data_IF_273319122138
#
_entry.id   IF_273319122138
#
_cell.length_a   1.000
_cell.length_b   1.000
_cell.length_c   1.000
_cell.angle_alpha   90.00
_cell.angle_beta   90.00
_cell.angle_gamma   90.00
#
_symmetry.space_group_name_H-M   'P 1'
#
loop_
_entity.id
_entity.type
_entity.pdbx_description
1 polymer ?
#
# COMPACT_ATOMS: atom_id res chain seq x y z
N UNK A 1 -35.99 -43.01 -25.07
CA UNK A 1 -36.98 -43.27 -23.88
C UNK A 1 -36.05 -42.89 -22.70
N UNK A 2 -37.27 -41.90 -22.13
CA UNK A 2 -37.03 -41.15 -20.88
C UNK A 2 -37.86 -41.91 -19.93
N UNK A 3 -36.76 -42.03 -18.36
CA UNK A 3 -37.50 -42.63 -17.27
C UNK A 3 -37.90 -40.56 -17.06
N UNK A 4 -39.10 -40.83 -16.38
CA UNK A 4 -40.06 -39.21 -15.50
C UNK A 4 -39.97 -39.87 -14.51
N UNK A 5 -40.44 -39.07 -13.54
CA UNK A 5 -41.08 -38.31 -12.47
C UNK A 5 -40.16 -39.39 -11.00
N UNK A 6 -40.27 -38.41 -9.59
CA UNK A 6 -41.31 -38.26 -8.97
C UNK A 6 -41.26 -37.18 -8.25
N UNK A 7 -41.58 -36.13 -8.10
CA UNK A 7 -41.69 -34.91 -7.20
C UNK A 7 -42.51 -35.68 -6.06
N UNK A 8 -41.96 -34.70 -4.96
CA UNK A 8 -42.79 -34.93 -3.77
C UNK A 8 -42.27 -33.69 -2.13
N UNK A 9 -43.31 -32.60 -2.38
CA UNK A 9 -43.02 -31.82 -1.43
C UNK A 9 -44.28 -31.81 0.01
N UNK A 10 -43.22 -31.22 1.48
CA UNK A 10 -44.19 -30.97 2.20
C UNK A 10 -43.07 -30.66 3.76
N UNK A 11 -43.08 -29.83 4.36
CA UNK A 11 -43.88 -28.97 4.82
C UNK A 11 -43.14 -27.97 5.53
N UNK A 12 -43.66 -26.26 5.66
CA UNK A 12 -43.78 -25.57 6.02
C UNK A 12 -44.04 -25.42 7.77
N UNK A 13 -43.50 -24.70 8.77
CA UNK A 13 -44.21 -24.03 10.14
C UNK A 13 -42.88 -23.20 10.92
N UNK A 14 -43.50 -22.58 11.47
CA UNK A 14 -42.56 -21.14 12.10
C UNK A 14 -42.22 -21.10 12.97
N UNK A 15 -41.12 -20.00 12.91
CA UNK A 15 -40.48 -19.30 13.89
C UNK A 15 -39.88 -17.86 14.43
N UNK A 16 -40.38 -17.09 14.22
CA UNK A 16 -40.34 -15.73 13.95
C UNK A 16 -39.47 -15.29 15.48
N UNK A 17 -37.98 -15.68 15.54
CA UNK A 17 -37.50 -15.11 16.87
C UNK A 17 -36.73 -14.03 16.46
N UNK A 18 -37.44 -12.40 17.61
CA UNK A 18 -36.19 -11.60 16.77
C UNK A 18 -34.59 -11.40 17.23
N UNK A 19 -34.12 -10.64 16.93
CA UNK A 19 -32.81 -10.67 17.54
C UNK A 19 -32.48 -10.35 19.05
N UNK A 20 -31.68 -11.33 19.53
CA UNK A 20 -31.23 -11.19 20.87
C UNK A 20 -30.12 -10.25 21.30
N UNK A 21 -30.68 -9.05 21.69
CA UNK A 21 -30.05 -8.31 21.67
C UNK A 21 -28.71 -8.33 22.87
N UNK A 22 -27.54 -8.09 22.78
CA UNK A 22 -26.28 -7.96 23.25
C UNK A 22 -26.34 -6.62 24.14
N UNK A 23 -27.25 -7.01 25.33
CA UNK A 23 -26.30 -6.10 26.66
C UNK A 23 -25.49 -6.16 27.02
N UNK A 24 -24.62 -5.31 26.98
CA UNK A 24 -23.40 -4.95 27.35
C UNK A 24 -23.62 -4.84 28.86
N UNK A 25 -22.82 -5.22 29.63
CA UNK A 25 -23.06 -5.12 31.20
C UNK A 25 -22.11 -3.59 31.49
N UNK A 26 -22.97 -2.59 31.81
CA UNK A 26 -22.68 -1.57 32.16
C UNK A 26 -22.67 -1.67 33.72
N UNK A 27 -21.68 -1.93 34.06
CA UNK A 27 -21.32 -1.90 35.58
C UNK A 27 -19.73 -1.03 35.95
N UNK A 28 -19.28 -0.05 35.70
CA UNK A 28 -17.73 0.51 36.13
C UNK A 28 -18.31 2.03 35.94
N UNK A 29 -19.28 2.10 37.05
CA UNK A 29 -19.06 3.96 37.88
C UNK A 29 -19.64 3.46 39.14
N UNK A 30 -18.62 3.87 39.62
CA UNK A 30 -18.07 4.54 41.28
C UNK A 30 -16.94 5.13 40.76
N UNK A 31 -16.81 6.16 41.02
CA UNK A 31 -17.43 7.39 41.89
C UNK A 31 -16.25 7.59 43.07
N UNK A 32 -15.62 8.06 43.55
CA UNK A 32 -14.93 8.79 44.49
C UNK A 32 -14.32 9.70 44.29
N UNK A 33 -14.18 10.91 45.04
CA UNK A 33 -13.99 12.47 44.93
C UNK A 33 -13.74 12.09 46.03
N UNK A 34 -12.71 13.03 46.98
CA UNK A 34 -12.44 14.16 47.79
C UNK A 34 -11.14 14.42 47.85
N UNK A 35 -10.93 15.80 47.95
CA UNK A 35 -10.10 16.93 48.40
C UNK A 35 -9.23 16.96 49.04
N UNK A 36 -7.78 17.30 49.08
CA UNK A 36 -7.13 18.45 49.94
C UNK A 36 -5.83 19.27 49.58
N UNK A 37 -5.91 20.21 48.93
CA UNK A 37 -4.24 20.95 48.84
C UNK A 37 -3.39 20.78 49.99
N UNK A 38 -2.11 20.77 49.32
CA UNK A 38 -1.01 20.85 49.98
C UNK A 38 0.17 21.19 49.20
N UNK A 39 0.67 21.80 50.21
CA UNK A 39 1.62 23.43 50.14
C UNK A 39 2.89 23.55 49.08
N UNK A 40 3.05 24.75 48.53
CA UNK A 40 4.61 25.17 48.81
C UNK A 40 5.37 25.07 48.98
N UNK A 41 6.49 25.07 48.09
CA UNK A 41 8.09 25.64 47.77
C UNK A 41 8.67 24.72 48.68
N UNK A 42 9.99 24.53 47.69
CA UNK A 42 11.26 25.15 47.93
C UNK A 42 12.38 25.18 46.67
N UNK A 43 12.85 25.43 46.04
CA UNK A 43 14.07 25.58 45.66
C UNK A 43 14.54 24.85 44.44
N UNK A 44 15.21 25.81 43.12
CA UNK A 44 16.40 25.28 42.81
C UNK A 44 16.28 26.32 41.21
N UNK A 45 17.04 27.07 40.22
CA UNK A 45 17.00 27.67 39.31
C UNK A 45 17.98 26.78 39.08
N UNK A 46 17.53 25.56 37.54
CA UNK A 46 18.33 24.95 37.12
C UNK A 46 18.53 26.07 35.87
N UNK A 47 19.85 26.05 36.21
CA UNK A 47 20.98 26.49 35.55
C UNK A 47 20.60 26.66 33.70
N UNK A 48 19.80 27.47 33.33
CA UNK A 48 20.04 27.65 31.49
C UNK A 48 21.52 27.32 31.34
N UNK A 49 21.69 26.40 30.31
CA UNK A 49 23.19 26.73 29.69
C UNK A 49 22.84 27.29 28.22
N UNK A 50 23.57 27.97 28.47
CA UNK A 50 23.85 29.20 27.17
C UNK A 50 24.36 28.09 26.38
N UNK A 51 23.67 27.35 25.33
CA UNK A 51 24.10 26.79 23.95
C UNK A 51 24.17 28.29 23.15
N UNK A 52 25.57 28.13 22.83
CA UNK A 52 26.23 29.13 21.81
C UNK A 52 25.86 29.01 20.96
N UNK A 53 24.97 29.49 19.74
CA UNK A 53 24.40 29.19 18.27
C UNK A 53 25.95 29.08 17.49
N UNK A 54 26.31 27.75 16.52
CA UNK A 54 27.25 28.43 15.56
C UNK A 54 27.02 29.38 14.66
N UNK A 55 27.25 30.75 14.51
CA UNK A 55 27.87 31.96 13.74
C UNK A 55 28.09 30.71 12.44
N UNK A 56 27.50 30.57 11.38
CA UNK A 56 28.16 29.66 10.27
C UNK A 56 27.46 29.58 9.25
N UNK A 57 27.19 30.02 8.19
CA UNK A 57 26.46 30.29 7.37
C UNK A 57 27.39 29.57 5.85
N UNK A 58 27.89 28.45 6.04
CA UNK A 58 28.79 27.46 5.19
C UNK A 58 28.65 26.40 4.99
N UNK A 59 27.36 25.57 5.30
CA UNK A 59 26.90 24.17 5.17
C UNK A 59 25.29 24.15 4.78
N UNK A 60 24.91 24.57 3.74
CA UNK A 60 23.90 24.66 2.79
C UNK A 60 24.27 23.96 1.34
N UNK A 61 25.31 23.11 0.77
CA UNK A 61 25.42 23.02 0.16
C UNK A 61 26.28 21.23 -0.46
N UNK A 62 25.73 20.31 0.61
CA UNK A 62 26.42 19.06 0.89
C UNK A 62 25.38 18.01 0.49
N UNK A 63 23.83 18.48 0.26
CA UNK A 63 22.68 17.35 0.59
C UNK A 63 22.32 17.22 -0.83
N UNK A 64 22.81 17.76 -2.48
CA UNK A 64 22.20 17.69 -3.48
C UNK A 64 23.22 16.52 -4.44
N UNK A 65 24.29 15.94 -3.37
CA UNK A 65 25.12 15.16 -4.63
C UNK A 65 24.81 13.69 -4.69
N UNK A 66 24.12 13.38 -4.11
CA UNK A 66 23.56 12.09 -4.28
C UNK A 66 22.05 11.37 -5.07
N UNK A 67 21.75 12.29 -5.38
CA UNK A 67 20.61 11.98 -6.10
C UNK A 67 20.91 11.57 -7.74
N UNK A 68 22.21 11.29 -7.93
CA UNK A 68 22.44 10.62 -9.27
C UNK A 68 22.35 9.54 -9.43
N UNK A 69 21.13 8.70 -9.34
CA UNK A 69 20.80 7.82 -9.80
C UNK A 69 19.99 7.49 -11.23
N UNK A 70 20.44 6.61 -12.09
CA UNK A 70 19.89 6.73 -13.53
C UNK A 70 19.59 7.74 -13.80
N UNK A 71 20.26 8.63 -14.58
CA UNK A 71 20.35 9.91 -15.97
C UNK A 71 20.22 9.57 -16.70
N UNK A 72 20.48 8.54 -17.64
CA UNK A 72 20.16 8.02 -19.08
C UNK A 72 19.33 8.43 -19.38
N UNK A 73 18.67 8.73 -20.77
CA UNK A 73 17.67 8.46 -21.66
C UNK A 73 16.93 7.13 -21.27
N UNK A 74 15.58 6.84 -20.92
CA UNK A 74 14.82 5.16 -20.75
C UNK A 74 14.91 4.76 -22.48
N UNK A 75 16.01 3.69 -22.27
CA UNK A 75 15.76 2.68 -23.41
C UNK A 75 14.50 2.55 -23.94
N UNK A 76 13.33 2.56 -22.93
CA UNK A 76 11.97 2.17 -22.94
C UNK A 76 10.70 2.94 -22.50
N UNK A 77 9.55 3.53 -23.11
CA UNK A 77 8.90 4.52 -23.07
C UNK A 77 7.44 3.61 -23.58
N UNK A 78 6.53 3.36 -22.36
CA UNK A 78 5.06 3.40 -23.14
C UNK A 78 4.08 3.41 -22.00
N UNK A 79 3.05 3.57 -22.49
CA UNK A 79 1.64 4.03 -22.06
C UNK A 79 0.73 2.90 -22.22
N UNK A 80 -0.30 2.72 -20.98
CA UNK A 80 -1.37 1.66 -21.77
C UNK A 80 -1.86 1.72 -20.01
N UNK A 81 -2.64 0.73 -19.58
CA UNK A 81 -3.03 0.61 -18.58
C UNK A 81 -2.53 -0.38 -17.44
N UNK A 82 -2.51 -0.05 -16.60
CA UNK A 82 -1.79 -0.63 -15.06
C UNK A 82 -3.39 -1.05 -15.12
N UNK A 83 -3.22 -2.47 -14.12
CA UNK A 83 -3.48 -2.90 -13.21
C UNK A 83 -2.70 -3.59 -11.62
N UNK A 84 -3.98 -3.73 -10.78
CA UNK A 84 -2.63 -4.84 -9.48
C UNK A 84 -2.92 -6.11 -9.14
N UNK A 85 -1.94 -6.90 -8.52
CA UNK A 85 -2.32 -8.47 -8.33
C UNK A 85 -2.54 -8.40 -6.35
N UNK A 86 -3.75 -9.46 -6.95
CA UNK A 86 -4.86 -9.11 -5.55
C UNK A 86 -3.95 -10.75 -4.56
N UNK A 87 -4.26 -10.80 -2.85
CA UNK A 87 -4.04 -11.82 -2.08
C UNK A 87 -3.44 -13.12 -2.75
N UNK A 88 -4.58 -13.55 -3.68
CA UNK A 88 -4.29 -14.92 -4.52
C UNK A 88 -2.91 -15.03 -4.83
N UNK A 89 -2.09 -14.19 -5.04
CA UNK A 89 -0.92 -14.55 -6.05
C UNK A 89 0.09 -14.54 -4.91
N UNK A 90 -0.25 -14.17 -3.78
CA UNK A 90 1.08 -14.20 -2.35
C UNK A 90 1.58 -15.58 -1.83
N UNK A 91 3.29 -15.57 -1.87
CA UNK A 91 4.00 -16.54 -1.71
C UNK A 91 3.92 -17.49 -3.10
N UNK A 92 3.59 -17.27 -4.11
CA UNK A 92 3.82 -17.75 -5.15
C UNK A 92 4.78 -17.87 -6.11
N UNK A 93 5.92 -18.76 -6.59
CA UNK A 93 6.91 -18.37 -7.06
C UNK A 93 6.37 -16.84 -8.24
N UNK A 94 7.58 -16.33 -9.04
CA UNK A 94 6.97 -15.25 -9.84
C UNK A 94 8.23 -15.73 -11.03
N UNK A 95 8.32 -14.99 -12.51
CA UNK A 95 9.01 -15.36 -13.30
C UNK A 95 10.36 -15.38 -12.92
N UNK A 96 10.80 -14.58 -12.33
CA UNK A 96 12.04 -14.55 -11.43
C UNK A 96 12.69 -15.36 -10.57
N UNK A 97 11.62 -16.36 -10.61
CA UNK A 97 12.12 -17.53 -9.25
C UNK A 97 11.69 -16.98 -7.89
N UNK A 98 11.62 -16.26 -7.42
CA UNK A 98 11.37 -15.44 -5.72
C UNK A 98 9.73 -15.56 -5.76
N UNK A 99 9.46 -15.74 -4.62
CA UNK A 99 7.96 -15.53 -4.11
C UNK A 99 7.34 -14.54 -4.05
N UNK A 100 6.33 -14.05 -4.53
CA UNK A 100 5.48 -13.16 -5.03
C UNK A 100 5.59 -12.35 -3.29
N UNK A 101 5.73 -10.99 -3.07
CA UNK A 101 5.14 -10.14 -2.05
C UNK A 101 4.56 -9.01 -2.50
N UNK A 102 3.00 -8.94 -2.35
CA UNK A 102 2.35 -7.74 -2.54
C UNK A 102 2.62 -6.60 -1.71
N UNK A 103 3.33 -7.07 -0.74
CA UNK A 103 3.80 -5.08 -0.46
C UNK A 103 4.97 -4.93 -0.65
N UNK A 104 5.87 -5.33 -1.78
CA UNK A 104 7.11 -5.47 -1.96
C UNK A 104 6.88 -4.35 -3.57
N UNK A 105 8.09 -3.22 -3.92
CA UNK A 105 7.67 -2.62 -4.77
C UNK A 105 8.04 -3.62 -6.12
N UNK A 106 7.12 -4.00 -6.65
CA UNK A 106 7.45 -5.28 -7.63
C UNK A 106 6.17 -4.88 -8.94
N UNK A 107 6.31 -5.44 -10.34
CA UNK A 107 5.44 -5.56 -11.26
C UNK A 107 5.70 -6.48 -12.26
N UNK A 108 4.81 -7.34 -12.99
CA UNK A 108 4.96 -7.80 -14.04
C UNK A 108 4.80 -7.32 -15.47
N UNK A 109 5.41 -7.65 -16.33
CA UNK A 109 6.17 -7.12 -17.50
C UNK A 109 5.99 -8.02 -18.67
N UNK A 110 5.56 -7.78 -19.94
CA UNK A 110 5.41 -8.95 -21.12
C UNK A 110 6.80 -9.18 -21.42
N UNK A 111 7.31 -8.10 -21.99
CA UNK A 111 8.83 -8.15 -22.77
C UNK A 111 10.27 -7.47 -21.76
N UNK A 112 9.94 -6.67 -20.88
CA UNK A 112 10.98 -5.60 -19.98
C UNK A 112 11.67 -7.42 -19.29
N UNK A 113 13.25 -6.94 -18.99
CA UNK A 113 14.46 -8.09 -19.13
C UNK A 113 13.61 -8.20 -17.12
N UNK A 114 13.42 -9.18 -16.54
CA UNK A 114 13.44 -9.66 -15.10
C UNK A 114 15.13 -8.51 -14.43
N UNK A 115 14.49 -8.19 -13.62
CA UNK A 115 14.98 -7.34 -12.82
C UNK A 115 15.35 -5.89 -13.32
N UNK A 116 15.17 -5.45 -14.64
CA UNK A 116 14.90 -4.25 -15.02
C UNK A 116 13.94 -2.92 -13.78
N UNK A 117 14.75 -1.85 -13.70
CA UNK A 117 14.49 -0.87 -12.91
C UNK A 117 13.35 0.28 -13.73
N UNK A 118 11.95 0.21 -13.37
CA UNK A 118 11.13 1.03 -13.96
C UNK A 118 10.32 2.26 -13.60
N UNK A 119 10.71 3.26 -13.91
CA UNK A 119 9.64 4.84 -13.21
C UNK A 119 8.25 4.15 -14.07
N UNK A 120 6.93 4.56 -13.01
CA UNK A 120 5.86 4.19 -13.30
C UNK A 120 4.90 5.65 -12.66
N UNK A 121 4.19 6.71 -13.72
CA UNK A 121 3.65 7.15 -13.17
C UNK A 121 2.16 6.93 -13.34
N UNK A 122 1.32 7.49 -12.68
CA UNK A 122 -0.23 7.40 -12.67
C UNK A 122 -0.24 8.70 -13.83
N UNK A 123 -1.26 8.68 -14.84
CA UNK A 123 -1.40 10.47 -15.37
C UNK A 123 -2.47 10.43 -14.93
N UNK A 124 -3.53 10.44 -14.02
CA UNK A 124 -4.14 10.74 -13.95
C UNK A 124 -4.27 11.62 -12.38
N UNK A 125 -3.08 11.35 -11.41
CA UNK A 125 -3.08 12.28 -10.21
C UNK A 125 -0.94 12.63 -10.27
N UNK A 126 -0.48 12.15 -11.21
CA UNK A 126 0.98 12.34 -11.45
C UNK A 126 1.66 11.83 -10.67
N UNK A 127 0.73 10.82 -9.72
CA UNK A 127 1.92 10.47 -8.94
C UNK A 127 2.91 9.48 -9.56
N UNK A 128 4.05 8.78 -9.01
CA UNK A 128 5.42 8.15 -9.48
C UNK A 128 5.76 7.50 -8.49
N UNK A 129 6.50 6.04 -8.89
CA UNK A 129 6.75 5.22 -8.44
C UNK A 129 7.87 4.38 -9.00
N UNK A 130 8.90 3.93 -8.32
CA UNK A 130 10.13 3.04 -8.95
C UNK A 130 10.03 1.54 -8.20
N UNK A 131 9.82 0.95 -9.65
CA UNK A 131 9.41 -0.44 -8.73
C UNK A 131 10.42 -1.20 -9.90
N UNK A 132 10.43 -2.82 -9.21
CA UNK A 132 11.09 -3.80 -9.87
C UNK A 132 10.47 -4.88 -11.18
N UNK A 133 11.06 -4.87 -12.49
CA UNK A 133 10.32 -5.80 -12.58
C UNK A 133 10.43 -7.30 -12.58
N UNK A 134 9.66 -8.51 -11.86
CA UNK A 134 10.07 -9.46 -11.21
C UNK A 134 9.43 -10.79 -11.85
N UNK A 135 7.88 -10.18 -13.07
CA UNK A 135 7.10 -11.53 -13.03
C UNK A 135 6.65 -11.09 -14.85
N UNK A 136 6.04 -11.91 -15.37
CA UNK A 136 5.83 -11.92 -16.79
C UNK A 136 4.13 -11.88 -16.43
N UNK A 137 3.75 -11.21 -18.17
CA UNK A 137 2.22 -10.56 -18.05
C UNK A 137 2.28 -9.41 -18.07
N UNK A 138 1.02 -8.69 -18.10
CA UNK A 138 -0.07 -9.28 -18.12
C UNK A 138 -0.74 -9.90 -19.32
N UNK A 139 -1.21 -11.03 -19.62
CA UNK A 139 -1.41 -11.83 -20.70
C UNK A 139 -2.65 -10.89 -21.73
N UNK A 140 -3.51 -10.15 -20.94
CA UNK A 140 -5.09 -9.43 -21.07
C UNK A 140 -4.68 -8.36 -22.32
N UNK A 141 -5.15 -8.44 -23.11
CA UNK A 141 -5.32 -7.28 -23.91
C UNK A 141 -5.36 -5.99 -23.31
N UNK A 142 -4.69 -4.80 -23.62
CA UNK A 142 -4.87 -3.66 -23.31
C UNK A 142 -4.49 -3.40 -22.12
N UNK A 143 -3.90 -4.16 -21.89
CA UNK A 143 -3.30 -4.25 -19.99
C UNK A 143 -1.65 -3.85 -20.72
N UNK A 144 -0.70 -2.99 -19.78
CA UNK A 144 0.31 -2.89 -20.07
C UNK A 144 1.40 -3.41 -18.35
N UNK A 145 1.29 -3.72 -17.92
CA UNK A 145 1.80 -3.46 -16.57
C UNK A 145 0.61 -4.01 -15.47
N UNK A 146 0.91 -4.86 -14.87
CA UNK A 146 0.79 -5.06 -13.48
C UNK A 146 1.34 -5.16 -12.14
N UNK A 147 1.13 -4.17 -11.43
CA UNK A 147 1.66 -3.91 -10.07
C UNK A 147 1.67 -4.60 -9.28
N UNK A 148 2.27 -5.16 -7.56
CA UNK A 148 1.93 -5.28 -6.45
C UNK A 148 0.71 -4.27 -5.73
N UNK A 149 0.41 -4.88 -4.64
CA UNK A 149 -0.43 -4.36 -3.88
C UNK A 149 0.30 -2.49 -3.37
N UNK A 150 1.28 -3.03 -2.88
CA UNK A 150 2.19 -1.51 -2.44
C UNK A 150 1.85 -0.65 -3.70
N UNK A 151 2.75 -0.67 -4.66
CA UNK A 151 2.84 -0.18 -5.78
C UNK A 151 1.49 0.82 -6.00
N UNK A 152 0.26 -0.11 -6.42
CA UNK A 152 -1.04 0.78 -6.13
C UNK A 152 -1.52 1.21 -5.93
N UNK A 153 -1.51 1.21 -4.06
CA UNK A 153 -1.49 2.31 -3.29
C UNK A 153 -1.17 3.34 -3.28
N UNK A 154 0.55 3.53 -3.51
CA UNK A 154 1.22 4.98 -3.43
C UNK A 154 0.98 5.49 -4.75
N UNK A 155 0.53 4.41 -6.25
CA UNK A 155 0.32 5.13 -7.30
C UNK A 155 -1.18 5.51 -6.81
N UNK A 156 -2.24 5.44 -6.26
CA UNK A 156 -3.21 5.77 -5.52
C UNK A 156 -4.42 5.45 -6.30
N UNK A 157 -4.41 4.10 -6.94
CA UNK A 157 -5.59 3.32 -7.62
C UNK A 157 -6.30 1.87 -7.36
N UNK A 158 -5.64 1.47 -5.90
CA UNK A 158 -6.05 0.22 -5.77
C UNK A 158 -7.76 0.11 -5.91
N UNK A 159 -8.48 1.39 -5.70
CA UNK A 159 -10.20 1.23 -5.58
C UNK A 159 -10.61 1.13 -6.96
N UNK A 160 -9.59 1.71 -7.53
CA UNK A 160 -10.30 2.02 -9.32
C UNK A 160 -9.78 0.52 -9.70
N UNK A 161 -8.85 -0.44 -9.06
CA UNK A 161 -8.58 -1.38 -9.78
C UNK A 161 -7.21 -1.28 -11.26
N UNK A 162 -7.77 0.09 -12.23
CA UNK A 162 -6.92 -0.06 -12.91
C UNK A 162 -6.52 1.35 -13.11
N UNK A 163 -5.41 1.58 -13.57
CA UNK A 163 -5.03 3.03 -14.19
C UNK A 163 -4.38 3.38 -15.38
N UNK A 164 -4.45 4.65 -15.82
CA UNK A 164 -3.56 4.93 -17.15
C UNK A 164 -2.22 5.43 -16.89
N UNK A 165 -1.09 4.49 -16.95
CA UNK A 165 -0.08 4.92 -16.58
C UNK A 165 0.81 4.94 -17.57
N UNK A 166 2.13 5.62 -17.17
CA UNK A 166 3.15 5.84 -18.38
C UNK A 166 4.21 5.27 -17.48
N UNK A 167 5.26 4.46 -18.42
CA UNK A 167 6.36 3.39 -18.13
C UNK A 167 7.61 3.90 -18.96
N UNK A 168 8.69 4.15 -18.19
CA UNK A 168 9.87 4.10 -18.04
C UNK A 168 11.23 3.71 -17.73
N UNK A 169 11.46 2.51 -18.32
CA UNK A 169 13.13 1.87 -18.25
C UNK A 169 13.99 2.92 -17.83
N UNK A 170 14.23 2.76 -16.08
CA UNK A 170 15.76 3.75 -16.14
C UNK A 170 17.26 2.68 -16.83
N UNK A 171 17.94 3.39 -17.21
CA UNK A 171 19.29 3.01 -17.72
C UNK A 171 20.09 3.66 -16.79
N UNK A 172 20.71 2.91 -15.84
CA UNK A 172 22.10 3.02 -14.75
C UNK A 172 22.75 1.93 -15.47
#
# INVERSE_FOLDING_TARGET
MPPAVSNRPSKAGPGNDAPAQQVFPTRWRAVLALTVLFAVALAGPSRAEHASLPTGIAALAAAAANAQGCQGAPDHREAGKASWYGKRFQGRPTASGKAFDMYAMTAAHRTLPLGSKIRVTNRSNGKAVLLTVNDRGPYIDGRVLDVSYAAARELGFVRKGLAKVRVETLSC
#
